data_IF_434036544512
#
_entry.id   IF_434036544512
#
_cell.length_a   1.000
_cell.length_b   1.000
_cell.length_c   1.000
_cell.angle_alpha   90.00
_cell.angle_beta   90.00
_cell.angle_gamma   90.00
#
_symmetry.space_group_name_H-M   'P 1'
#
loop_
_entity.id
_entity.type
_entity.pdbx_description
1 polymer ?
#
# COMPACT_ATOMS: atom_id res chain seq x y z
N UNK A 1 4.20 16.77 18.85
CA UNK A 1 4.01 18.23 18.38
C UNK A 1 2.58 18.45 17.07
N UNK A 2 2.07 17.30 16.86
CA UNK A 2 1.25 17.65 16.06
C UNK A 2 0.06 17.61 16.77
N UNK A 3 -0.35 16.32 17.65
CA UNK A 3 -1.26 16.86 18.59
C UNK A 3 -1.47 18.33 19.17
N UNK A 4 -0.25 18.73 19.48
CA UNK A 4 -0.77 20.14 19.88
C UNK A 4 -1.23 21.38 18.83
N UNK A 5 -0.61 20.96 17.57
CA UNK A 5 -0.97 21.74 16.50
C UNK A 5 -2.82 21.53 16.45
N UNK A 6 -3.23 20.47 16.29
CA UNK A 6 -4.49 20.44 16.15
C UNK A 6 -5.46 20.89 17.41
N UNK A 7 -4.50 21.02 18.65
CA UNK A 7 -5.50 21.63 19.70
C UNK A 7 -5.60 23.17 19.62
N UNK A 8 -4.47 23.58 18.86
CA UNK A 8 -4.04 24.65 18.42
C UNK A 8 -5.08 25.84 17.59
N UNK A 9 -5.63 24.44 16.70
CA UNK A 9 -6.44 24.96 15.91
C UNK A 9 -8.24 24.44 15.99
N UNK A 10 -7.86 24.40 17.06
CA UNK A 10 -9.47 23.55 17.52
C UNK A 10 -10.27 22.86 17.09
N UNK A 11 -9.18 21.60 16.57
CA UNK A 11 -9.67 20.02 16.65
C UNK A 11 -8.71 19.07 17.28
N UNK A 12 -8.98 19.08 18.13
CA UNK A 12 -8.72 17.86 19.19
C UNK A 12 -8.90 16.31 18.79
N UNK A 13 -7.77 15.93 18.65
CA UNK A 13 -7.48 14.48 17.75
C UNK A 13 -8.47 13.45 19.26
N UNK A 14 -9.07 12.06 18.43
CA UNK A 14 -9.71 11.58 19.05
C UNK A 14 -8.24 10.24 19.36
N UNK A 15 -8.13 10.00 20.76
CA UNK A 15 -7.05 9.37 21.85
C UNK A 15 -7.96 8.09 21.59
N UNK A 16 -7.02 7.18 21.67
CA UNK A 16 -5.79 6.76 21.54
C UNK A 16 -5.66 7.15 19.80
N UNK A 17 -4.10 7.95 19.62
CA UNK A 17 -4.09 8.34 17.99
C UNK A 17 -3.62 6.84 17.25
N UNK A 18 -3.58 6.48 16.19
CA UNK A 18 -3.08 4.98 15.72
C UNK A 18 -1.98 5.60 14.71
N UNK A 19 -0.40 4.98 15.48
CA UNK A 19 0.33 5.01 14.80
C UNK A 19 1.16 4.11 13.90
N UNK A 20 0.99 3.69 12.61
CA UNK A 20 1.53 2.30 12.10
C UNK A 20 3.16 2.50 11.79
N UNK A 21 3.42 1.93 11.86
CA UNK A 21 5.45 1.44 11.71
C UNK A 21 4.96 0.29 10.39
N UNK A 22 6.10 0.66 9.68
CA UNK A 22 6.75 -0.44 8.98
C UNK A 22 7.65 -1.87 9.21
N UNK A 23 8.10 -1.45 10.81
CA UNK A 23 9.08 -2.30 11.11
C UNK A 23 7.91 -2.96 12.43
N UNK A 24 8.18 -4.36 12.40
CA UNK A 24 7.35 -5.01 13.63
C UNK A 24 8.79 -4.81 14.79
N UNK A 25 9.96 -4.74 14.56
CA UNK A 25 11.04 -5.01 15.05
C UNK A 25 11.37 -3.14 16.04
N UNK A 26 10.50 -2.09 15.21
CA UNK A 26 10.27 -0.87 15.99
C UNK A 26 9.64 -0.64 17.09
N UNK A 27 7.74 -1.28 16.35
CA UNK A 27 7.31 -1.60 17.47
C UNK A 27 7.42 -2.36 18.76
N UNK A 28 7.90 -3.50 18.93
CA UNK A 28 8.45 -4.05 19.54
C UNK A 28 9.75 -3.38 20.52
N UNK A 29 10.30 -2.30 20.37
CA UNK A 29 10.91 -1.56 20.68
C UNK A 29 10.48 -0.79 21.14
N UNK A 30 9.49 -0.16 20.43
CA UNK A 30 9.12 0.96 21.07
C UNK A 30 7.38 0.39 22.59
N UNK A 31 6.98 -0.35 22.43
CA UNK A 31 6.14 -1.03 23.40
C UNK A 31 7.25 -1.57 25.14
N UNK A 32 8.34 -2.41 24.25
CA UNK A 32 9.08 -3.12 25.12
C UNK A 32 10.15 -3.11 25.15
N UNK A 33 10.70 -1.53 25.80
CA UNK A 33 12.01 -1.18 25.65
C UNK A 33 12.86 -2.13 26.71
N UNK A 34 13.39 -3.02 25.83
CA UNK A 34 14.32 -4.19 26.50
C UNK A 34 15.60 -3.11 26.31
N UNK A 35 16.51 -2.97 28.11
CA UNK A 35 17.38 -2.54 28.05
C UNK A 35 18.89 -3.45 27.76
N UNK A 36 19.70 -2.45 26.93
CA UNK A 36 21.07 -3.24 26.69
C UNK A 36 22.05 -1.47 26.40
N UNK A 37 22.25 -0.84 27.75
CA UNK A 37 23.06 -0.02 27.94
C UNK A 37 24.10 0.60 26.62
N UNK A 38 23.99 0.28 25.44
CA UNK A 38 24.26 0.73 24.39
C UNK A 38 24.43 1.30 23.00
N UNK A 39 23.36 2.64 23.30
CA UNK A 39 22.76 3.33 22.11
C UNK A 39 22.19 4.61 22.94
N UNK A 40 22.96 5.76 23.13
CA UNK A 40 22.45 6.74 24.16
C UNK A 40 21.97 7.79 23.42
N UNK A 41 21.33 7.73 21.80
CA UNK A 41 20.96 8.09 20.94
C UNK A 41 19.65 8.20 21.00
N UNK A 42 19.33 6.31 20.72
CA UNK A 42 17.86 5.95 20.33
C UNK A 42 17.40 5.69 21.45
N UNK A 43 17.58 5.97 22.86
CA UNK A 43 17.09 5.79 23.67
C UNK A 43 16.13 6.36 24.28
N UNK A 44 16.27 8.15 24.20
CA UNK A 44 15.47 9.20 24.72
C UNK A 44 13.68 9.22 23.44
N UNK A 45 14.44 9.01 22.30
CA UNK A 45 13.37 8.81 21.62
C UNK A 45 12.44 7.34 21.70
N UNK A 46 12.63 6.11 22.14
CA UNK A 46 11.89 4.94 22.29
C UNK A 46 11.56 5.32 23.59
N UNK A 47 12.06 5.44 24.72
CA UNK A 47 11.75 6.65 25.91
C UNK A 47 10.25 7.26 25.91
N UNK A 48 10.47 8.58 25.26
CA UNK A 48 9.77 8.87 24.97
C UNK A 48 8.23 8.42 23.85
N UNK A 49 8.47 7.81 23.21
CA UNK A 49 7.51 7.26 22.36
C UNK A 49 6.72 5.91 23.91
N UNK A 50 7.43 5.22 24.14
CA UNK A 50 6.85 4.18 25.11
C UNK A 50 6.33 5.36 26.40
N UNK A 51 6.70 6.11 26.92
CA UNK A 51 6.12 7.45 27.69
C UNK A 51 4.67 7.77 27.09
N UNK A 52 4.50 8.18 25.79
CA UNK A 52 2.52 8.42 24.90
C UNK A 52 2.19 7.12 24.86
N UNK A 53 2.77 5.79 24.70
CA UNK A 53 2.31 4.61 24.50
C UNK A 53 1.23 4.16 25.94
N UNK A 54 2.02 4.03 27.33
CA UNK A 54 1.19 4.19 28.32
C UNK A 54 0.53 5.19 28.99
N UNK A 55 0.82 6.61 28.54
CA UNK A 55 -0.28 7.62 28.77
C UNK A 55 -1.73 7.37 27.84
N UNK A 56 -1.67 6.32 26.97
CA UNK A 56 -2.79 5.77 25.87
C UNK A 56 -3.27 6.95 25.17
N UNK A 57 -2.25 7.59 25.01
CA UNK A 57 -2.19 9.09 23.72
C UNK A 57 -1.80 8.29 22.53
N UNK A 58 -1.25 7.16 22.16
CA UNK A 58 -0.63 6.80 20.97
C UNK A 58 -0.90 4.97 20.90
N UNK A 59 -1.61 4.51 20.04
CA UNK A 59 -1.53 3.57 19.54
C UNK A 59 -0.75 2.62 18.39
N UNK A 60 0.13 1.37 18.71
CA UNK A 60 1.38 0.80 17.78
C UNK A 60 0.60 0.09 17.21
N UNK A 61 0.55 -0.11 16.11
CA UNK A 61 -0.10 -0.96 14.56
C UNK A 61 0.87 -1.17 14.02
N UNK A 62 0.83 -2.73 13.24
CA UNK A 62 1.88 -3.33 12.55
C UNK A 62 0.61 -3.58 10.68
N UNK A 63 0.58 -2.21 9.94
CA UNK A 63 -0.18 -2.91 9.17
C UNK A 63 -0.01 -3.71 7.84
N UNK A 64 -0.57 -4.32 7.49
CA UNK A 64 -0.12 -5.66 6.32
C UNK A 64 0.69 -4.77 4.94
N UNK A 65 1.54 -5.46 4.11
CA UNK A 65 2.37 -4.73 3.54
C UNK A 65 1.93 -3.80 2.25
N UNK A 66 0.58 -5.07 1.66
CA UNK A 66 -0.14 -4.55 1.09
C UNK A 66 -0.79 -2.55 1.22
N UNK A 67 -1.42 -3.00 2.67
CA UNK A 67 -1.98 -1.27 3.01
C UNK A 67 -0.94 -0.37 3.71
N UNK A 68 0.71 -0.74 3.64
CA UNK A 68 1.77 0.17 4.08
C UNK A 68 1.98 1.07 3.46
N UNK A 69 1.77 2.59 3.18
CA UNK A 69 1.68 3.94 2.31
C UNK A 69 3.30 3.90 2.96
N UNK A 70 4.07 3.69 3.70
CA UNK A 70 5.17 3.81 4.34
C UNK A 70 6.20 3.09 3.11
N UNK A 71 5.64 2.11 3.04
CA UNK A 71 6.62 0.98 1.75
C UNK A 71 7.00 1.82 0.54
N UNK A 72 5.74 2.78 0.13
CA UNK A 72 5.76 3.24 -1.05
C UNK A 72 7.19 4.33 -1.27
N UNK A 73 7.34 4.82 0.01
CA UNK A 73 8.48 5.75 0.31
C UNK A 73 10.06 5.39 0.27
N UNK A 74 9.78 4.48 1.02
CA UNK A 74 11.00 3.13 1.44
C UNK A 74 11.34 2.10 0.41
N UNK A 75 11.08 1.72 0.29
CA UNK A 75 11.47 0.25 -0.87
C UNK A 75 11.00 0.83 -2.71
N UNK A 76 11.78 0.12 -3.53
CA UNK A 76 11.49 -0.10 -4.58
C UNK A 76 10.49 -0.91 -4.74
N UNK A 77 9.20 -1.01 -5.20
CA UNK A 77 8.34 -2.12 -4.54
C UNK A 77 7.78 -2.17 -6.49
N UNK A 78 7.36 -3.49 -6.90
CA UNK A 78 7.45 -4.17 -8.19
C UNK A 78 5.88 -2.97 -8.63
N UNK A 79 5.38 -3.10 -9.76
CA UNK A 79 4.65 -2.27 -10.12
C UNK A 79 2.95 -2.48 -9.39
N UNK A 80 3.03 -3.82 -9.51
CA UNK A 80 1.37 -4.17 -8.88
C UNK A 80 1.45 -4.03 -7.87
N UNK A 81 2.21 -3.84 -6.98
CA UNK A 81 2.27 -4.00 -5.24
C UNK A 81 2.05 -2.44 -4.98
N UNK A 82 2.67 -1.47 -6.31
CA UNK A 82 2.55 0.14 -5.95
C UNK A 82 1.58 0.69 -6.19
N UNK A 83 0.46 -0.64 -6.61
CA UNK A 83 -1.03 0.69 -7.33
C UNK A 83 -1.82 0.85 -5.59
N UNK A 84 -1.73 -0.87 -5.07
CA UNK A 84 -2.62 -0.35 -3.49
C UNK A 84 -2.51 0.87 -2.92
N UNK A 85 -1.22 0.91 -2.26
CA UNK A 85 -0.49 2.43 -1.66
C UNK A 85 -1.54 3.56 -2.49
N UNK A 86 -0.98 3.76 -3.95
CA UNK A 86 -1.31 4.42 -4.55
C UNK A 86 -2.60 5.33 -4.84
N UNK A 87 -3.41 3.83 -4.58
CA UNK A 87 -4.96 4.41 -4.64
C UNK A 87 -5.41 4.85 -3.26
N UNK A 88 -4.58 4.45 -2.41
CA UNK A 88 -5.32 5.05 -0.16
C UNK A 88 -4.86 6.21 -0.68
N UNK A 89 -3.64 6.91 -1.71
CA UNK A 89 -2.85 7.93 -1.43
C UNK A 89 -3.50 8.92 -2.57
N UNK A 90 -4.76 8.44 -3.17
CA UNK A 90 -5.79 9.29 -4.21
C UNK A 90 -4.61 9.69 -5.39
N UNK A 91 -3.48 9.25 -5.46
CA UNK A 91 -2.83 8.84 -6.30
C UNK A 91 -4.02 7.78 -7.70
N UNK A 92 -4.78 8.71 -8.66
CA UNK A 92 -5.12 7.66 -9.83
C UNK A 92 -4.84 7.61 -11.25
N UNK A 93 -3.69 8.58 -11.24
CA UNK A 93 -2.93 8.50 -12.73
C UNK A 93 -2.05 7.47 -12.25
N UNK A 94 -1.69 6.73 -12.88
CA UNK A 94 -0.57 5.18 -13.59
C UNK A 94 0.46 6.48 -13.85
N UNK A 95 1.67 6.13 -12.71
CA UNK A 95 3.00 6.72 -13.05
C UNK A 95 3.27 6.18 -14.52
N UNK A 96 3.28 7.16 -15.57
CA UNK A 96 3.75 7.09 -16.73
C UNK A 96 5.03 5.82 -16.42
N UNK A 97 5.35 5.06 -17.06
CA UNK A 97 6.05 3.99 -17.48
C UNK A 97 6.92 4.84 -18.04
N UNK A 98 8.54 5.34 -17.71
CA UNK A 98 9.82 5.74 -18.02
C UNK A 98 10.00 4.84 -18.98
N UNK A 99 9.00 4.43 -20.11
CA UNK A 99 9.69 3.85 -21.39
C UNK A 99 8.54 4.28 -22.74
N UNK A 100 9.38 5.36 -23.37
CA UNK A 100 9.30 6.38 -24.60
C UNK A 100 7.70 5.42 -25.29
N UNK A 101 6.97 6.74 -25.36
CA UNK A 101 5.10 6.47 -25.76
C UNK A 101 5.65 5.92 -27.30
N UNK A 102 5.58 4.50 -26.90
CA UNK A 102 5.42 3.89 -28.68
C UNK A 102 3.64 4.02 -28.88
N UNK A 103 3.56 4.66 -30.23
CA UNK A 103 1.88 4.96 -29.78
C UNK A 103 1.07 4.08 -30.44
N UNK A 104 0.35 3.45 -30.01
CA UNK A 104 -0.85 2.89 -30.28
C UNK A 104 -1.81 3.76 -31.11
N UNK A 105 -1.57 3.61 -32.57
CA UNK A 105 -2.59 3.86 -33.32
C UNK A 105 -3.89 2.89 -32.93
N UNK A 106 -5.13 4.45 -32.85
CA UNK A 106 -6.72 4.03 -33.24
C UNK A 106 -6.20 3.80 -34.38
N UNK A 107 -6.90 2.78 -34.47
CA UNK A 107 -7.59 2.32 -35.93
C UNK A 107 -9.19 2.07 -35.25
N UNK A 108 -10.19 3.10 -35.16
CA UNK A 108 -11.36 2.90 -35.30
C UNK A 108 -12.48 2.25 -36.37
N UNK A 109 -12.56 1.01 -35.56
CA UNK A 109 -13.83 0.40 -37.00
C UNK A 109 -15.22 -0.21 -36.28
N UNK A 110 -16.27 0.07 -36.90
CA UNK A 110 -17.43 -0.02 -36.32
C UNK A 110 -18.27 -1.10 -36.35
N UNK A 111 -19.17 -1.24 -35.30
CA UNK A 111 -20.02 -2.84 -35.38
C UNK A 111 -20.90 -2.95 -36.32
N UNK A 112 -20.46 -4.41 -36.98
CA UNK A 112 -21.78 -5.03 -37.69
C UNK A 112 -22.34 -6.26 -37.17
N UNK A 113 -23.43 -6.21 -36.76
CA UNK A 113 -24.08 -7.76 -36.21
C UNK A 113 -25.16 -7.58 -37.73
N UNK A 114 -25.12 -9.32 -38.15
CA UNK A 114 -26.37 -9.73 -38.73
C UNK A 114 -25.85 -11.64 -38.85
N UNK A 115 -26.38 -12.37 -38.11
CA UNK A 115 -27.46 -13.36 -38.13
C UNK A 115 -27.47 -14.03 -39.79
N UNK A 116 -26.74 -15.43 -39.96
CA UNK A 116 -27.83 -16.18 -40.21
C UNK A 116 -27.30 -17.98 -40.23
N UNK A 117 -27.84 -18.70 -38.88
CA UNK A 117 -27.75 -20.12 -39.05
C UNK A 117 -27.33 -21.24 -40.63
N UNK A 118 -26.76 -22.31 -40.48
CA UNK A 118 -27.23 -23.73 -40.66
C UNK A 118 -25.82 -24.63 -41.16
N UNK A 119 -25.76 -25.68 -40.21
CA UNK A 119 -25.87 -26.72 -40.52
C UNK A 119 -25.20 -27.62 -41.58
N UNK A 120 -24.08 -28.30 -41.58
CA UNK A 120 -24.43 -29.71 -41.04
C UNK A 120 -23.06 -30.57 -41.13
N UNK A 121 -22.47 -31.44 -40.21
CA UNK A 121 -22.12 -32.67 -40.06
C UNK A 121 -21.28 -33.66 -41.56
N UNK A 122 -19.87 -33.91 -40.34
CA UNK A 122 -19.59 -34.97 -40.74
C UNK A 122 -18.14 -35.00 -39.80
N UNK A 123 -18.04 -36.02 -38.74
CA UNK A 123 -17.20 -36.63 -38.05
C UNK A 123 -17.35 -38.42 -38.49
N UNK A 124 -16.23 -38.33 -39.37
CA UNK A 124 -15.43 -39.85 -39.49
C UNK A 124 -14.70 -40.42 -39.49
N UNK A 125 -14.55 -41.08 -37.99
CA UNK A 125 -13.65 -41.76 -38.11
C UNK A 125 -12.60 -43.36 -38.82
N UNK A 126 -11.66 -43.19 -38.99
CA UNK A 126 -10.30 -44.31 -39.70
C UNK A 126 -9.17 -43.82 -39.87
N UNK A 127 -8.56 -44.54 -38.44
CA UNK A 127 -7.53 -45.47 -38.94
C UNK A 127 -6.60 -45.84 -39.75
N UNK A 128 -5.22 -46.44 -40.20
CA UNK A 128 -4.47 -46.86 -40.84
C UNK A 128 -3.30 -45.98 -41.12
N UNK A 129 -1.79 -46.44 -40.73
CA UNK A 129 -1.60 -47.37 -40.90
C UNK A 129 -0.45 -47.88 -39.93
#
# INVERSE_FOLDING_TARGET
>A
WLVRLLSDLSLPPTLPISLHSNSQAAIHIAKYPIFHEWTKHVDLDCHFVWQQYLTWLISLSFPPSSSQIADLFTKPLPGSSHRLPLDKLGVRSSPSNLRGDVGISQEHDPPKDSVTRKDKVKCKIGKKF
#
